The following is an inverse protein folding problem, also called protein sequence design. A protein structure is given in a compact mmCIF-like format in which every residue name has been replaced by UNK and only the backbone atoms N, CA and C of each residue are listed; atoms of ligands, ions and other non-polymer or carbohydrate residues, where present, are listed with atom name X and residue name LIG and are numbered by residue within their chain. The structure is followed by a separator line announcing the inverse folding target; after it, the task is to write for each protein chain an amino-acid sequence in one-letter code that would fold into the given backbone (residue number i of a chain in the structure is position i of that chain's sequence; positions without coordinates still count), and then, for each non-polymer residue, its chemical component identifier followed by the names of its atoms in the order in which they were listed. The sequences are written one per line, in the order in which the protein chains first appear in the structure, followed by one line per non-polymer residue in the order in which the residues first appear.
data_IF_362374899770
#
_entry.id   IF_362374899770
#
_cell.length_a   1.000
_cell.length_b   1.000
_cell.length_c   1.000
_cell.angle_alpha   90.00
_cell.angle_beta   90.00
_cell.angle_gamma   90.00
#
_symmetry.space_group_name_H-M   'P 1'
#
loop_
_entity.id
_entity.type
_entity.pdbx_description
1 polymer ?
#
# COMPACT_ATOMS: atom_id res chain seq x y z
N UNK A 1 54.98 20.50 -0.54
CA UNK A 1 55.48 18.96 0.37
C UNK A 1 54.17 18.65 1.25
N UNK A 2 53.29 17.69 0.82
CA UNK A 2 52.99 16.54 1.69
C UNK A 2 51.43 17.33 2.55
N UNK A 3 50.50 16.48 2.14
CA UNK A 3 49.49 15.46 2.86
C UNK A 3 48.97 15.46 3.95
N UNK A 4 47.38 15.82 4.43
CA UNK A 4 46.13 14.96 4.18
C UNK A 4 45.89 14.56 5.72
N UNK A 5 44.48 14.52 5.81
CA UNK A 5 43.99 13.73 6.66
C UNK A 5 42.94 14.11 7.33
N UNK A 6 41.44 14.29 6.69
CA UNK A 6 40.48 14.27 7.51
C UNK A 6 40.22 12.68 8.69
N UNK A 7 39.00 13.13 9.67
CA UNK A 7 38.52 11.66 9.93
C UNK A 7 37.33 11.79 10.26
N UNK A 8 36.30 11.58 8.80
CA UNK A 8 35.10 10.86 8.82
C UNK A 8 34.66 9.62 9.10
N UNK A 9 34.14 9.11 10.10
CA UNK A 9 33.71 7.41 10.79
C UNK A 9 32.95 7.32 11.69
N UNK A 10 31.85 7.28 11.26
CA UNK A 10 31.16 6.40 12.59
C UNK A 10 29.89 5.97 11.90
N UNK A 11 29.88 5.02 11.34
CA UNK A 11 28.34 4.23 10.52
C UNK A 11 28.34 2.77 11.02
N UNK A 12 27.28 2.35 11.76
CA UNK A 12 27.09 0.55 11.57
C UNK A 12 27.73 -0.48 12.33
N UNK A 13 27.51 -0.87 13.48
CA UNK A 13 27.72 -2.09 13.78
C UNK A 13 26.26 -2.97 14.43
N UNK A 14 25.18 -3.09 14.13
CA UNK A 14 24.55 -3.93 14.64
C UNK A 14 23.80 -4.92 13.51
N UNK A 15 23.62 -5.92 14.07
CA UNK A 15 22.59 -7.34 12.90
C UNK A 15 23.34 -7.87 11.62
N UNK A 16 24.35 -8.97 11.68
CA UNK A 16 24.40 -9.78 10.89
C UNK A 16 24.97 -10.99 11.62
N UNK A 17 24.07 -11.95 12.36
CA UNK A 17 23.60 -12.84 12.65
C UNK A 17 22.39 -13.59 13.27
N UNK A 18 22.00 -14.21 12.26
CA UNK A 18 20.80 -15.57 12.16
C UNK A 18 21.25 -16.56 11.72
N UNK A 19 20.77 -17.80 12.66
CA UNK A 19 21.19 -19.23 12.19
C UNK A 19 20.34 -19.67 10.66
N UNK A 20 20.72 -20.58 10.51
CA UNK A 20 19.69 -21.34 9.23
C UNK A 20 18.78 -22.29 9.89
N UNK A 21 17.79 -22.31 9.54
CA UNK A 21 16.33 -23.18 10.10
C UNK A 21 16.59 -24.41 9.06
N UNK A 22 17.05 -25.81 10.07
CA UNK A 22 16.87 -27.24 9.21
C UNK A 22 15.33 -27.03 9.03
N UNK A 23 15.26 -27.27 7.16
CA UNK A 23 13.99 -28.13 6.95
C UNK A 23 13.75 -29.51 7.39
N UNK A 24 12.80 -29.85 8.64
CA UNK A 24 12.46 -30.88 8.98
C UNK A 24 10.90 -31.27 8.04
N UNK A 25 11.13 -32.25 7.06
CA UNK A 25 10.11 -32.49 6.54
C UNK A 25 8.89 -33.66 7.51
N UNK A 26 7.92 -33.02 7.75
CA UNK A 26 7.33 -33.86 8.41
C UNK A 26 6.01 -34.28 7.52
N UNK A 27 5.96 -35.26 6.80
CA UNK A 27 4.69 -36.41 6.54
C UNK A 27 3.43 -36.21 7.35
N UNK A 28 2.10 -35.58 6.80
CA UNK A 28 0.54 -36.33 7.78
C UNK A 28 0.16 -36.52 6.17
N UNK A 29 -0.01 -37.69 6.16
CA UNK A 29 -0.86 -38.47 6.02
C UNK A 29 -1.93 -38.00 6.67
N UNK A 30 -3.27 -37.76 6.36
CA UNK A 30 -4.94 -37.97 6.75
C UNK A 30 -5.50 -38.35 5.21
N UNK A 31 -6.16 -39.79 5.58
CA UNK A 31 -6.92 -40.36 4.38
C UNK A 31 -7.56 -40.70 6.05
N UNK A 32 -9.09 -40.61 6.22
CA UNK A 32 -10.22 -41.40 6.38
C UNK A 32 -11.47 -40.64 5.45
N UNK A 33 -12.06 -41.67 4.74
CA UNK A 33 -13.41 -41.58 4.17
C UNK A 33 -14.39 -41.22 5.50
N UNK A 34 -15.36 -40.42 5.17
CA UNK A 34 -17.00 -41.16 6.06
C UNK A 34 -18.14 -41.46 5.06
N UNK A 35 -18.36 -42.22 4.43
CA UNK A 35 -19.75 -42.71 3.61
C UNK A 35 -20.70 -42.98 5.16
N UNK A 36 -21.89 -41.84 5.00
CA UNK A 36 -22.72 -42.19 5.97
C UNK A 36 -24.14 -41.31 5.25
N UNK A 37 -25.22 -42.13 4.41
CA UNK A 37 -26.02 -41.75 3.75
C UNK A 37 -27.57 -42.02 4.98
N UNK A 38 -27.74 -40.73 5.19
CA UNK A 38 -29.21 -40.66 5.84
C UNK A 38 -30.00 -40.24 5.51
N UNK A 39 -31.09 -41.11 4.54
CA UNK A 39 -32.26 -40.07 4.16
C UNK A 39 -33.35 -40.30 5.51
N UNK A 40 -33.62 -38.77 5.76
CA UNK A 40 -34.30 -38.00 6.37
C UNK A 40 -35.38 -37.81 6.10
N UNK A 41 -36.42 -39.03 5.78
CA UNK A 41 -38.35 -38.36 5.15
C UNK A 41 -39.03 -37.02 6.53
N UNK A 42 -38.43 -35.96 6.04
CA UNK A 42 -39.08 -34.75 6.63
C UNK A 42 -40.33 -34.37 6.11
N UNK A 43 -41.44 -34.71 7.00
CA UNK A 43 -42.76 -34.89 6.65
C UNK A 43 -43.05 -33.37 7.96
N UNK A 44 -43.99 -32.32 7.26
CA UNK A 44 -44.55 -31.15 8.00
C UNK A 44 -43.96 -30.71 9.20
N UNK A 45 -44.09 -29.48 8.69
CA UNK A 45 -44.37 -27.81 9.31
C UNK A 45 -44.11 -26.67 8.75
N UNK A 46 -45.47 -25.58 8.31
CA UNK A 46 -45.30 -24.71 7.81
C UNK A 46 -44.25 -24.14 8.38
N UNK A 47 -43.68 -23.36 8.00
CA UNK A 47 -42.15 -22.88 8.17
C UNK A 47 -42.66 -21.31 8.12
N UNK A 48 -42.60 -21.23 8.94
CA UNK A 48 -43.16 -19.40 9.94
C UNK A 48 -41.76 -18.62 9.24
N UNK A 49 -42.25 -18.01 7.72
CA UNK A 49 -41.33 -17.08 6.84
C UNK A 49 -41.44 -16.44 7.75
N UNK A 50 -42.11 -15.54 8.79
CA UNK A 50 -42.21 -14.66 9.32
C UNK A 50 -41.35 -13.65 9.84
N UNK A 51 -39.80 -14.68 9.94
CA UNK A 51 -38.47 -13.77 10.05
C UNK A 51 -37.60 -13.42 8.83
N UNK A 52 -38.17 -13.76 7.27
CA UNK A 52 -38.35 -13.25 6.42
C UNK A 52 -39.03 -11.47 6.21
N UNK A 53 -39.72 -11.25 6.24
CA UNK A 53 -40.38 -10.24 6.63
C UNK A 53 -41.32 -9.90 7.70
N UNK A 54 -40.90 -9.60 8.60
CA UNK A 54 -41.42 -9.15 10.14
C UNK A 54 -41.40 -7.77 9.89
N UNK A 55 -42.89 -6.87 9.13
CA UNK A 55 -43.39 -5.28 9.39
C UNK A 55 -44.34 -6.00 10.40
N UNK A 56 -45.02 -4.34 11.26
CA UNK A 56 -45.45 -3.86 12.51
C UNK A 56 -44.59 -4.09 13.46
N UNK A 57 -44.14 -2.46 13.67
CA UNK A 57 -45.18 -1.39 13.80
C UNK A 57 -44.18 -0.18 13.89
N UNK A 58 -44.80 0.57 13.20
CA UNK A 58 -45.32 2.17 13.10
C UNK A 58 -44.29 3.42 14.24
N UNK A 59 -43.58 3.82 13.83
CA UNK A 59 -43.37 5.40 13.47
C UNK A 59 -42.40 5.53 12.34
N UNK A 60 -42.86 6.18 11.36
CA UNK A 60 -42.37 6.98 10.29
C UNK A 60 -41.51 8.15 10.28
N UNK A 61 -40.42 7.58 10.60
CA UNK A 61 -39.16 8.27 10.12
C UNK A 61 -38.72 7.32 9.26
N UNK A 62 -38.93 7.60 7.57
CA UNK A 62 -38.33 7.08 6.86
C UNK A 62 -36.87 7.45 6.84
N UNK A 63 -36.14 6.38 7.44
CA UNK A 63 -34.89 6.46 7.56
C UNK A 63 -34.29 5.94 6.36
N UNK A 64 -33.33 7.08 5.66
CA UNK A 64 -32.61 6.93 4.06
C UNK A 64 -32.26 5.04 4.35
N UNK A 65 -32.26 4.77 2.97
CA UNK A 65 -31.86 3.78 3.24
C UNK A 65 -30.14 3.88 3.29
N UNK A 66 -29.10 4.87 3.07
CA UNK A 66 -27.48 4.92 3.65
C UNK A 66 -28.19 5.00 5.26
N UNK A 67 -29.24 5.62 5.88
CA UNK A 67 -29.17 5.50 7.55
C UNK A 67 -29.16 3.83 8.01
N UNK A 68 -30.29 3.06 7.50
CA UNK A 68 -30.15 1.82 7.44
C UNK A 68 -28.67 0.84 7.09
N UNK A 69 -28.29 1.47 6.35
CA UNK A 69 -26.92 0.85 5.45
C UNK A 69 -25.94 1.00 7.16
N UNK A 70 -25.45 2.23 7.35
CA UNK A 70 -24.44 2.56 8.11
C UNK A 70 -24.91 1.80 9.53
N UNK A 71 -26.23 1.84 10.05
CA UNK A 71 -26.46 1.01 11.24
C UNK A 71 -26.57 0.00 10.60
N UNK A 72 -26.48 -0.90 9.92
CA UNK A 72 -26.09 -2.29 9.94
C UNK A 72 -24.79 -2.79 9.74
N UNK A 73 -23.95 -2.22 9.07
CA UNK A 73 -22.53 -2.32 9.16
C UNK A 73 -22.48 -1.98 10.43
N UNK A 74 -22.43 -0.76 11.17
CA UNK A 74 -22.68 -0.67 12.84
C UNK A 74 -22.86 -2.03 13.67
N UNK A 75 -23.71 -2.23 13.21
CA UNK A 75 -23.96 -3.86 14.45
C UNK A 75 -23.59 -5.06 13.44
N UNK A 76 -22.83 -4.89 12.59
CA UNK A 76 -21.36 -6.04 12.21
C UNK A 76 -22.56 -6.89 11.29
N UNK A 77 -24.21 -6.49 10.78
CA UNK A 77 -24.44 -7.39 9.66
C UNK A 77 -24.51 -7.54 8.35
N UNK A 78 -22.74 -7.21 7.96
CA UNK A 78 -22.34 -7.32 6.52
C UNK A 78 -23.35 -7.39 5.25
N UNK A 79 -24.16 -9.07 5.68
CA UNK A 79 -24.55 -9.29 4.68
C UNK A 79 -26.09 -8.75 4.13
N UNK A 80 -26.61 -8.33 5.27
CA UNK A 80 -27.50 -7.29 5.09
C UNK A 80 -27.31 -5.78 4.89
N UNK A 81 -26.33 -5.32 5.45
CA UNK A 81 -25.56 -4.19 4.61
C UNK A 81 -25.50 -4.40 3.34
N UNK A 82 -24.67 -5.27 2.46
CA UNK A 82 -24.52 -5.68 1.28
C UNK A 82 -25.80 -5.92 0.42
N UNK A 83 -27.15 -6.44 0.68
CA UNK A 83 -27.99 -6.45 0.09
C UNK A 83 -28.24 -4.73 -0.23
N UNK A 84 -28.84 -4.11 0.96
CA UNK A 84 -29.12 -2.96 0.83
C UNK A 84 -28.34 -1.91 0.02
N UNK A 85 -26.96 -1.85 0.06
CA UNK A 85 -26.24 -1.16 -0.61
C UNK A 85 -26.02 -1.58 -2.03
N UNK A 86 -26.66 -2.61 -2.42
CA UNK A 86 -26.76 -2.95 -3.89
C UNK A 86 -28.28 -3.03 -4.50
N UNK A 87 -29.15 -2.49 -3.19
CA UNK A 87 -30.49 -2.18 -3.80
C UNK A 87 -30.36 -0.35 -3.71
N UNK A 88 -29.79 0.06 -3.10
CA UNK A 88 -29.45 1.54 -3.37
C UNK A 88 -28.73 1.74 -4.55
N UNK A 89 -27.49 1.18 -5.14
CA UNK A 89 -27.25 0.62 -6.48
C UNK A 89 -27.88 0.70 -7.56
N UNK A 90 -28.67 -0.30 -7.52
CA UNK A 90 -29.85 -0.96 -8.72
C UNK A 90 -30.47 0.15 -7.98
N UNK A 91 -31.17 1.33 -7.78
CA UNK A 91 -32.29 2.25 -8.24
C UNK A 91 -31.66 3.28 -9.29
N UNK A 92 -30.65 3.24 -9.78
CA UNK A 92 -29.99 4.15 -10.94
C UNK A 92 -29.67 5.72 -10.36
N UNK A 93 -30.24 6.26 -9.30
CA UNK A 93 -29.60 7.17 -8.74
C UNK A 93 -28.91 6.72 -7.10
N UNK A 94 -27.62 6.93 -7.64
CA UNK A 94 -26.88 5.99 -6.20
C UNK A 94 -26.79 7.42 -5.15
N UNK A 95 -28.01 7.43 -4.35
CA UNK A 95 -27.47 8.58 -3.14
C UNK A 95 -26.14 8.67 -2.89
N UNK A 96 -25.66 9.78 -2.76
CA UNK A 96 -24.28 10.02 -1.85
C UNK A 96 -23.95 9.33 -0.57
N UNK A 97 -23.76 7.69 -0.16
CA UNK A 97 -23.19 7.55 0.83
C UNK A 97 -22.25 7.91 1.70
N UNK A 98 -22.20 8.66 2.86
CA UNK A 98 -21.55 9.62 3.65
C UNK A 98 -20.70 8.59 4.05
N UNK A 99 -19.01 9.27 3.93
CA UNK A 99 -17.55 8.63 3.93
C UNK A 99 -17.79 8.24 5.76
N UNK A 100 -17.64 7.19 5.87
CA UNK A 100 -17.29 6.65 7.57
C UNK A 100 -16.51 5.86 7.83
N UNK A 101 -15.57 5.72 8.76
CA UNK A 101 -14.77 4.61 9.35
C UNK A 101 -14.90 2.95 9.69
N UNK A 102 -16.61 3.07 10.18
CA UNK A 102 -16.77 1.91 10.48
C UNK A 102 -16.78 0.89 8.77
N UNK A 103 -17.18 1.75 7.34
CA UNK A 103 -16.94 0.96 6.59
C UNK A 103 -15.41 0.18 6.47
N UNK A 104 -14.41 0.46 6.97
CA UNK A 104 -13.15 -0.37 7.17
C UNK A 104 -13.87 -1.93 7.73
N UNK A 105 -14.72 -2.26 8.68
CA UNK A 105 -15.28 -3.16 9.17
C UNK A 105 -16.10 -4.24 8.09
N UNK A 106 -16.59 -3.59 7.42
CA UNK A 106 -17.55 -4.23 6.17
C UNK A 106 -16.26 -5.05 4.99
N UNK A 107 -15.46 -4.02 4.85
CA UNK A 107 -14.06 -3.96 4.10
C UNK A 107 -13.50 -5.62 4.61
N UNK A 108 -13.26 -5.37 5.93
CA UNK A 108 -12.82 -6.66 6.46
C UNK A 108 -13.08 -7.91 6.70
N UNK A 109 -14.72 -8.03 6.48
CA UNK A 109 -15.74 -8.79 6.34
C UNK A 109 -15.62 -9.20 5.06
N UNK A 110 -15.81 -8.48 4.27
CA UNK A 110 -15.16 -9.53 2.25
C UNK A 110 -13.98 -10.06 2.46
N UNK A 111 -12.93 -10.43 3.01
CA UNK A 111 -12.46 -11.16 3.13
C UNK A 111 -12.38 -12.63 3.30
N UNK A 112 -13.33 -12.44 3.94
CA UNK A 112 -14.22 -14.37 4.26
C UNK A 112 -14.63 -15.08 3.28
N UNK A 113 -14.91 -13.92 1.88
CA UNK A 113 -15.21 -15.01 0.69
C UNK A 113 -14.20 -15.43 -0.17
N UNK A 114 -14.62 -16.91 -0.86
CA UNK A 114 -14.17 -17.87 -1.38
C UNK A 114 -13.73 -17.78 -2.74
N UNK A 115 -14.32 -16.37 -3.32
CA UNK A 115 -14.06 -16.08 -4.78
C UNK A 115 -13.10 -15.35 -4.45
N UNK A 116 -11.58 -15.24 -4.86
CA UNK A 116 -10.70 -14.14 -4.98
C UNK A 116 -11.34 -12.67 -5.59
N UNK A 117 -11.39 -12.76 -6.97
CA UNK A 117 -12.27 -11.88 -7.69
C UNK A 117 -13.17 -10.92 -6.77
N UNK A 118 -14.48 -11.65 -6.25
CA UNK A 118 -15.23 -11.14 -5.65
C UNK A 118 -14.77 -10.24 -4.18
N UNK A 119 -13.91 -10.96 -3.98
CA UNK A 119 -13.47 -10.62 -2.34
C UNK A 119 -12.63 -9.19 -2.72
N UNK A 120 -12.01 -9.43 -3.65
CA UNK A 120 -10.97 -7.77 -3.44
C UNK A 120 -11.58 -6.62 -3.96
N UNK A 121 -12.97 -7.11 -4.92
CA UNK A 121 -13.76 -5.85 -5.29
C UNK A 121 -14.80 -5.33 -3.88
N UNK A 122 -15.10 -6.24 -3.41
CA UNK A 122 -16.02 -5.89 -2.52
C UNK A 122 -15.17 -5.28 -1.16
N UNK A 123 -14.49 -6.01 -1.11
CA UNK A 123 -13.06 -4.81 -0.44
C UNK A 123 -13.06 -3.43 -0.37
N UNK A 124 -12.35 -3.15 -2.00
CA UNK A 124 -12.36 -1.86 -2.58
C UNK A 124 -13.70 -1.21 -2.55
N UNK A 125 -14.71 -1.40 -2.44
CA UNK A 125 -15.76 -1.10 -2.82
C UNK A 125 -16.40 -0.66 -1.57
N UNK A 126 -15.98 -1.18 -0.32
CA UNK A 126 -16.26 -0.65 1.01
C UNK A 126 -15.62 0.36 1.47
N UNK A 127 -14.13 -0.26 1.46
CA UNK A 127 -13.37 0.34 1.35
C UNK A 127 -13.17 2.04 0.75
N UNK A 128 -13.55 2.20 0.05
CA UNK A 128 -13.83 3.81 -0.80
C UNK A 128 -14.68 4.22 -0.12
N UNK A 129 -15.81 3.51 0.74
CA UNK A 129 -16.65 5.06 1.37
C UNK A 129 -15.68 5.28 2.63
N UNK A 130 -14.53 4.69 3.39
CA UNK A 130 -13.60 5.10 4.13
C UNK A 130 -13.20 6.14 4.14
N UNK A 131 -13.29 7.09 4.86
CA UNK A 131 -12.83 8.69 4.81
C UNK A 131 -11.38 8.62 4.69
N UNK A 132 -11.23 9.92 3.48
CA UNK A 132 -9.62 9.77 3.37
C UNK A 132 -9.02 10.98 4.63
N UNK A 133 -8.05 11.15 4.37
CA UNK A 133 -6.82 11.65 5.57
C UNK A 133 -7.64 13.02 6.65
N UNK A 134 -8.39 13.72 5.13
CA UNK A 134 -8.41 15.27 5.69
C UNK A 134 -9.98 15.41 5.84
N UNK A 135 -10.95 14.33 5.60
CA UNK A 135 -12.31 13.96 5.93
C UNK A 135 -12.49 14.43 7.71
N UNK A 136 -13.52 15.54 7.77
CA UNK A 136 -13.64 15.92 9.49
C UNK A 136 -13.92 14.38 10.00
N UNK A 137 -14.50 13.28 9.44
CA UNK A 137 -15.06 11.99 9.83
C UNK A 137 -14.07 11.10 9.61
N UNK A 138 -12.67 11.39 9.37
CA UNK A 138 -11.02 10.43 9.44
C UNK A 138 -11.14 10.25 10.63
N UNK A 139 -10.42 9.19 11.02
CA UNK A 139 -9.55 8.44 12.03
C UNK A 139 -8.56 9.33 12.72
N UNK A 140 -7.84 10.08 11.61
CA UNK A 140 -6.83 11.25 11.63
C UNK A 140 -7.65 12.48 12.58
N UNK A 141 -8.43 13.01 11.74
CA UNK A 141 -9.40 14.21 12.51
C UNK A 141 -9.78 14.15 13.46
N UNK A 142 -10.75 13.05 13.34
CA UNK A 142 -10.66 12.22 15.00
C UNK A 142 -10.29 12.34 16.11
N UNK A 143 -9.34 11.18 15.74
CA UNK A 143 -8.33 11.52 16.90
C UNK A 143 -7.61 12.69 17.80
N UNK A 144 -7.63 13.72 16.48
CA UNK A 144 -7.07 15.60 16.43
C UNK A 144 -8.25 16.11 17.57
N UNK A 145 -9.35 16.00 17.08
CA UNK A 145 -10.22 16.89 17.66
C UNK A 145 -10.64 16.07 19.14
N UNK A 146 -10.82 14.82 19.46
CA UNK A 146 -10.69 14.45 20.78
C UNK A 146 -9.73 14.89 21.97
N UNK A 147 -8.35 15.50 21.10
CA UNK A 147 -7.33 15.18 21.97
C UNK A 147 -6.23 13.96 22.36
N UNK A 148 -7.03 13.08 21.53
CA UNK A 148 -5.58 11.77 21.54
C UNK A 148 -4.76 12.04 20.63
N UNK A 149 -3.69 11.45 20.99
CA UNK A 149 -2.20 10.72 20.91
C UNK A 149 -2.84 10.03 18.87
N UNK A 150 -2.10 10.85 17.82
CA UNK A 150 -2.64 10.51 16.73
C UNK A 150 -2.31 8.97 16.03
N UNK A 151 -2.91 8.29 16.23
CA UNK A 151 -3.14 6.68 15.80
C UNK A 151 -1.70 7.11 14.91
N UNK A 152 -0.77 6.16 15.35
CA UNK A 152 0.71 5.63 14.82
C UNK A 152 0.32 5.24 13.30
N UNK A 153 -0.95 4.08 13.23
CA UNK A 153 -0.99 3.44 12.07
C UNK A 153 -2.50 3.84 11.76
N UNK A 154 -2.94 4.27 10.83
CA UNK A 154 -4.25 4.12 10.61
C UNK A 154 -4.46 2.63 9.75
N UNK A 155 -5.78 1.91 10.08
CA UNK A 155 -5.85 0.94 9.31
C UNK A 155 -5.03 -0.50 10.00
N UNK A 156 -4.47 -0.16 11.19
CA UNK A 156 -3.77 -1.34 11.75
C UNK A 156 -4.44 -2.67 11.78
N UNK A 157 -6.25 -2.61 12.25
CA UNK A 157 -6.77 -4.08 12.38
C UNK A 157 -6.19 -4.82 10.50
N UNK A 158 -6.43 -3.80 9.05
CA UNK A 158 -6.54 -4.30 8.22
C UNK A 158 -4.98 -4.80 7.66
N UNK A 159 -4.00 -3.89 7.95
CA UNK A 159 -2.89 -4.53 8.16
C UNK A 159 -2.15 -5.50 8.92
N UNK A 160 -2.91 -5.70 9.79
CA UNK A 160 -2.49 -7.37 10.85
C UNK A 160 -3.67 -8.41 10.12
N UNK A 161 -4.26 -8.05 9.66
CA UNK A 161 -5.19 -8.79 8.89
C UNK A 161 -4.80 -10.12 7.33
N UNK A 162 -4.13 -8.31 6.79
CA UNK A 162 -3.13 -9.01 5.29
C UNK A 162 -1.90 -9.41 5.16
N UNK A 163 -1.02 -8.64 6.38
CA UNK A 163 0.35 -9.17 6.67
C UNK A 163 0.57 -9.76 7.55
N UNK A 164 0.33 -10.49 8.69
CA UNK A 164 -0.11 -10.74 9.78
C UNK A 164 -0.64 -12.16 9.70
N UNK A 165 -1.96 -12.55 9.48
CA UNK A 165 -2.69 -12.99 9.57
C UNK A 165 -2.26 -14.29 8.37
N UNK A 166 -2.59 -15.34 8.23
CA UNK A 166 -2.68 -16.64 7.41
C UNK A 166 -1.20 -16.51 6.39
N UNK A 167 -1.76 -16.58 5.25
CA UNK A 167 -0.78 -16.86 4.25
C UNK A 167 -1.16 -14.99 3.20
N UNK A 168 0.15 -14.43 3.67
CA UNK A 168 -0.11 -13.09 3.31
C UNK A 168 0.68 -12.88 1.48
N UNK A 169 1.13 -14.12 0.70
CA UNK A 169 1.35 -14.96 0.01
C UNK A 169 0.42 -14.53 -1.38
N UNK A 170 -1.05 -15.09 -0.65
CA UNK A 170 -2.32 -15.48 -1.26
C UNK A 170 -3.26 -14.11 -1.28
N UNK A 171 -2.86 -12.84 -0.76
CA UNK A 171 -3.37 -11.73 -0.65
C UNK A 171 -2.82 -10.63 -1.76
N UNK A 172 -2.02 -10.51 -2.33
CA UNK A 172 -0.71 -9.80 -3.19
C UNK A 172 -1.84 -8.96 -4.23
N UNK A 173 -2.83 -9.50 -4.09
CA UNK A 173 -3.86 -8.54 -5.52
C UNK A 173 -4.61 -7.49 -4.38
N UNK A 174 -5.05 -8.07 -3.55
CA UNK A 174 -5.97 -7.71 -2.36
C UNK A 174 -4.73 -6.43 -1.65
N UNK A 175 -3.74 -6.63 -1.53
CA UNK A 175 -2.58 -5.96 -0.96
C UNK A 175 -2.45 -4.78 -1.86
N UNK A 176 -2.08 -4.82 -2.86
CA UNK A 176 -2.03 -3.89 -3.96
C UNK A 176 -3.00 -2.95 -3.71
N UNK A 177 -4.33 -3.62 -4.13
CA UNK A 177 -5.71 -2.65 -4.03
C UNK A 177 -5.97 -1.63 -2.97
N UNK A 178 -5.58 -2.72 -1.83
CA UNK A 178 -5.74 -1.68 -0.28
C UNK A 178 -4.50 -0.55 -0.66
N UNK A 179 -3.39 -0.53 -1.02
CA UNK A 179 -2.17 0.68 -0.99
C UNK A 179 -2.58 1.84 -1.63
N UNK A 180 -3.19 1.07 -3.39
CA UNK A 180 -3.31 2.00 -4.23
C UNK A 180 -4.79 3.08 -3.65
N UNK A 181 -5.71 2.23 -2.97
CA UNK A 181 -6.58 2.80 -2.71
C UNK A 181 -6.49 4.19 -1.18
N UNK A 182 -5.78 3.64 -0.59
CA UNK A 182 -4.78 4.66 0.91
C UNK A 182 -4.03 5.53 0.12
N UNK A 183 -3.33 5.04 -1.14
CA UNK A 183 -2.50 6.15 -2.07
C UNK A 183 -3.22 7.37 -1.75
N UNK A 184 -4.75 6.92 -2.75
CA UNK A 184 -5.24 7.81 -3.53
C UNK A 184 -6.39 8.63 -2.67
N UNK A 185 -6.40 8.27 -0.84
CA UNK A 185 -6.96 8.82 -0.02
C UNK A 185 -6.21 9.88 1.05
N UNK A 186 -4.85 9.68 0.59
CA UNK A 186 -3.79 10.09 1.25
C UNK A 186 -2.98 9.54 2.45
N UNK A 187 -3.38 8.62 2.41
CA UNK A 187 -2.77 7.79 3.48
C UNK A 187 -1.17 7.32 3.28
N UNK A 188 -0.84 7.74 1.94
CA UNK A 188 0.50 6.71 1.48
C UNK A 188 1.53 6.66 2.28
N UNK A 189 1.64 7.81 3.37
CA UNK A 189 2.51 7.98 4.58
C UNK A 189 2.14 6.59 5.58
N UNK A 190 1.23 6.45 5.76
CA UNK A 190 0.79 5.56 7.01
C UNK A 190 0.69 3.65 6.17
N UNK A 191 0.99 4.02 5.03
CA UNK A 191 1.19 2.61 3.89
C UNK A 191 2.26 1.99 3.70
N UNK A 192 3.20 2.89 2.54
CA UNK A 192 4.06 2.78 2.18
C UNK A 192 5.35 2.16 2.73
N UNK A 193 5.25 2.15 4.12
CA UNK A 193 6.24 2.20 4.62
C UNK A 193 6.30 0.34 4.86
N UNK A 194 4.96 -0.08 4.96
CA UNK A 194 4.60 -1.41 5.33
C UNK A 194 4.63 -2.35 3.77
N UNK A 195 3.86 -2.09 3.04
CA UNK A 195 3.54 -2.53 1.89
C UNK A 195 4.21 -2.97 0.41
N UNK A 196 5.49 -1.63 0.30
CA UNK A 196 7.02 -1.37 -0.43
C UNK A 196 7.49 -2.55 -0.31
N UNK A 197 8.08 -2.46 1.08
CA UNK A 197 9.09 -3.36 1.31
C UNK A 197 8.65 -4.76 1.27
N UNK A 198 6.95 -5.12 1.57
CA UNK A 198 6.85 -6.36 1.59
C UNK A 198 6.42 -7.18 0.42
N UNK A 199 6.14 -6.04 -0.67
CA UNK A 199 6.20 -6.67 -1.83
C UNK A 199 7.33 -7.04 -2.76
N UNK A 200 8.87 -6.38 -2.16
CA UNK A 200 9.75 -6.27 -2.59
C UNK A 200 10.43 -7.21 -2.54
N UNK A 201 9.93 -8.18 -1.28
CA UNK A 201 10.51 -9.68 -0.86
C UNK A 201 9.71 -10.30 -1.29
N UNK A 202 8.84 -10.38 -1.87
CA UNK A 202 7.69 -11.33 -2.64
C UNK A 202 8.41 -11.24 -3.91
N UNK A 203 7.96 -12.71 -4.60
CA UNK A 203 8.35 -13.36 -6.43
C UNK A 203 7.76 -12.53 -7.50
N UNK A 204 7.12 -10.87 -6.79
CA UNK A 204 6.54 -10.28 -7.69
C UNK A 204 7.75 -9.83 -9.01
N UNK A 205 7.31 -10.08 -10.23
CA UNK A 205 8.31 -9.55 -11.32
C UNK A 205 8.53 -8.10 -11.03
N UNK A 206 9.73 -7.59 -11.55
CA UNK A 206 10.84 -6.50 -11.44
C UNK A 206 9.20 -5.23 -12.00
N UNK A 207 8.70 -5.79 -13.46
CA UNK A 207 8.35 -4.85 -14.15
C UNK A 207 6.95 -4.33 -13.18
N UNK A 208 6.39 -5.63 -13.07
CA UNK A 208 5.26 -5.39 -12.07
C UNK A 208 4.90 -4.50 -10.65
N UNK A 209 6.15 -4.60 -10.24
CA UNK A 209 6.78 -3.50 -9.12
C UNK A 209 7.03 -2.51 -9.40
N UNK A 210 7.67 -2.26 -10.66
CA UNK A 210 7.67 -1.00 -10.91
C UNK A 210 6.23 -0.07 -11.55
N UNK A 211 5.27 -1.10 -11.92
CA UNK A 211 4.48 0.03 -12.77
C UNK A 211 3.19 -0.21 -11.24
N UNK A 212 3.01 -0.81 -10.37
CA UNK A 212 2.77 -0.80 -8.77
C UNK A 212 3.19 0.65 -8.21
N UNK A 213 4.42 0.88 -7.90
CA UNK A 213 5.05 2.40 -7.52
C UNK A 213 4.84 3.16 -8.25
N UNK A 214 4.48 3.04 -9.45
CA UNK A 214 3.94 4.22 -10.09
C UNK A 214 2.71 4.80 -10.01
N UNK A 215 1.95 3.64 -10.29
CA UNK A 215 0.50 3.99 -9.83
C UNK A 215 0.36 4.40 -8.24
N UNK A 216 1.21 4.01 -7.57
CA UNK A 216 0.86 4.53 -5.88
C UNK A 216 1.60 6.05 -5.93
N UNK A 217 2.41 6.31 -6.57
CA UNK A 217 3.03 7.82 -6.96
C UNK A 217 1.88 8.58 -7.20
N UNK A 218 1.37 8.47 -8.29
CA UNK A 218 0.18 8.96 -9.24
C UNK A 218 -0.86 8.91 -8.67
N UNK A 219 -1.65 8.34 -7.87
CA UNK A 219 -2.95 8.44 -6.91
C UNK A 219 -2.75 9.35 -5.67
N UNK A 220 -1.48 9.19 -5.35
CA UNK A 220 -1.23 10.07 -3.71
C UNK A 220 -0.61 10.97 -4.13
N UNK A 221 0.15 11.44 -5.32
CA UNK A 221 0.51 12.89 -5.77
C UNK A 221 -0.67 13.55 -6.51
N UNK A 222 -1.70 12.74 -7.37
CA UNK A 222 -3.18 13.57 -7.38
C UNK A 222 -4.11 14.05 -5.98
N UNK A 223 -3.92 13.31 -5.30
CA UNK A 223 -4.48 13.30 -3.93
C UNK A 223 -3.73 14.68 -3.47
N UNK A 224 -2.51 14.80 -3.57
CA UNK A 224 -2.20 15.99 -2.61
C UNK A 224 -1.99 17.31 -3.48
N UNK A 225 -1.78 17.10 -5.09
CA UNK A 225 -2.37 18.09 -5.95
C UNK A 225 -3.32 18.94 -5.93
N UNK A 226 -4.53 18.17 -5.19
CA UNK A 226 -5.94 19.04 -5.11
C UNK A 226 -5.47 20.03 -3.65
N UNK A 227 -4.76 19.41 -2.62
CA UNK A 227 -4.63 20.89 -1.40
C UNK A 227 -3.04 21.78 -1.97
N UNK A 228 -2.05 21.10 -2.30
CA UNK A 228 -0.54 22.12 -2.76
C UNK A 228 -0.04 21.18 -3.44
N UNK A 229 0.05 21.74 -5.22
CA UNK A 229 1.05 21.70 -5.49
C UNK A 229 2.88 21.22 -5.48
N UNK A 230 2.70 22.27 -4.14
CA UNK A 230 4.49 22.19 -3.38
C UNK A 230 4.49 20.63 -2.71
N UNK A 231 3.42 20.17 -1.93
CA UNK A 231 3.39 18.78 -1.30
C UNK A 231 3.74 18.18 -2.08
N UNK A 232 2.90 18.12 -3.44
CA UNK A 232 2.77 16.88 -4.24
C UNK A 232 4.03 16.53 -5.02
N UNK A 233 4.94 17.86 -5.45
CA UNK A 233 6.04 17.49 -6.28
C UNK A 233 7.47 17.24 -5.03
N UNK A 234 7.30 17.99 -3.68
CA UNK A 234 8.13 16.70 -2.61
C UNK A 234 7.91 15.47 -2.48
N UNK A 235 6.72 15.16 -2.11
CA UNK A 235 5.70 13.47 -2.36
C UNK A 235 6.34 12.86 -3.23
N UNK A 236 6.35 13.41 -4.50
CA UNK A 236 6.93 12.70 -5.82
C UNK A 236 8.28 12.67 -5.84
N UNK A 237 9.34 13.51 -5.63
CA UNK A 237 11.06 13.53 -4.76
C UNK A 237 11.14 12.30 -4.24
N UNK A 238 10.14 12.42 -2.99
CA UNK A 238 10.03 11.50 -1.80
C UNK A 238 9.88 10.28 -2.24
N UNK A 239 8.97 9.83 -2.72
CA UNK A 239 8.31 8.38 -3.02
C UNK A 239 9.53 7.77 -4.17
N UNK A 240 10.02 8.25 -5.18
CA UNK A 240 10.74 8.21 -6.14
C UNK A 240 12.02 7.57 -5.95
N UNK A 241 12.61 8.93 -4.81
CA UNK A 241 13.88 8.09 -4.06
C UNK A 241 14.19 6.96 -3.36
N UNK A 242 12.81 6.96 -2.63
CA UNK A 242 12.67 5.45 -2.13
C UNK A 242 12.25 4.22 -2.95
N UNK A 243 11.70 4.32 -3.79
CA UNK A 243 11.77 3.64 -4.56
C UNK A 243 12.83 3.07 -5.67
N UNK A 244 13.89 4.18 -5.57
CA UNK A 244 15.08 3.89 -6.34
C UNK A 244 15.96 3.51 -5.64
N UNK A 245 15.96 3.47 -4.23
CA UNK A 245 16.57 3.06 -3.07
C UNK A 245 16.42 1.63 -2.71
N UNK A 246 15.19 1.28 -2.78
CA UNK A 246 14.52 -0.50 -2.49
C UNK A 246 14.98 -0.79 -3.62
N UNK A 247 14.72 -0.66 -5.01
CA UNK A 247 15.21 -1.12 -6.14
C UNK A 247 16.32 -1.85 -6.30
N UNK A 248 17.69 -1.11 -5.86
CA UNK A 248 18.87 -0.94 -5.97
C UNK A 248 19.19 -1.67 -4.53
N UNK A 249 18.41 -1.62 -3.55
CA UNK A 249 19.02 -2.86 -2.29
C UNK A 249 18.34 -4.01 -2.89
N UNK A 250 17.52 -4.09 -3.60
CA UNK A 250 17.01 -5.60 -3.64
C UNK A 250 17.89 -6.55 -5.34
N UNK A 251 19.09 -5.71 -5.82
CA UNK A 251 19.04 -6.05 -6.89
C UNK A 251 18.85 -5.64 -8.48
N UNK A 252 17.63 -5.14 -8.21
CA UNK A 252 16.23 -4.94 -9.79
C UNK A 252 17.06 -3.74 -10.48
N UNK A 253 18.58 -3.92 -10.75
CA UNK A 253 18.69 -2.44 -11.26
C UNK A 253 18.05 -2.02 -12.64
N UNK A 254 17.22 -2.71 -13.39
CA UNK A 254 16.86 -2.50 -14.58
C UNK A 254 15.35 -1.93 -13.96
N UNK A 255 14.76 -2.00 -13.18
CA UNK A 255 13.78 -1.07 -12.42
C UNK A 255 14.25 0.17 -12.09
N UNK A 256 15.51 0.41 -11.36
CA UNK A 256 16.07 1.58 -11.04
C UNK A 256 16.08 2.35 -12.14
N UNK A 257 16.70 1.42 -13.76
CA UNK A 257 16.89 2.64 -14.64
C UNK A 257 15.42 3.15 -14.89
N UNK A 258 14.44 2.24 -14.94
CA UNK A 258 12.99 2.62 -15.68
C UNK A 258 12.89 3.48 -15.01
N UNK A 259 12.85 3.64 -13.71
CA UNK A 259 12.40 4.81 -12.48
C UNK A 259 13.20 5.90 -13.19
N UNK A 260 14.46 5.85 -12.99
CA UNK A 260 14.94 7.27 -13.62
C UNK A 260 15.11 7.79 -14.60
N UNK A 261 14.88 6.96 -16.03
CA UNK A 261 13.91 7.30 -17.00
C UNK A 261 12.81 7.66 -17.08
N UNK A 262 12.13 7.62 -16.56
CA UNK A 262 10.34 8.49 -16.10
C UNK A 262 11.24 9.75 -15.64
N UNK A 263 11.90 10.01 -14.70
CA UNK A 263 12.38 11.08 -14.17
C UNK A 263 12.82 12.33 -14.89
N UNK A 264 13.55 11.54 -15.60
CA UNK A 264 14.46 12.49 -17.13
C UNK A 264 13.38 13.13 -17.74
N UNK A 265 12.23 12.13 -17.93
CA UNK A 265 11.17 13.10 -18.69
C UNK A 265 10.20 13.87 -18.03
N UNK A 266 10.62 13.78 -16.93
CA UNK A 266 9.68 14.93 -15.81
C UNK A 266 10.12 16.51 -15.28
N UNK A 267 9.69 17.12 -16.00
CA UNK A 267 9.78 18.66 -15.49
C UNK A 267 10.35 19.25 -14.39
N UNK A 268 8.99 18.96 -13.50
CA UNK A 268 8.25 19.33 -12.50
C UNK A 268 9.25 18.77 -11.40
N UNK A 269 9.74 17.76 -11.58
CA UNK A 269 10.21 16.92 -10.18
C UNK A 269 11.81 16.51 -10.83
N UNK A 270 12.55 17.10 -9.64
CA UNK A 270 14.15 16.95 -9.53
C UNK A 270 14.95 15.79 -7.90
N UNK A 271 15.33 14.95 -8.39
CA UNK A 271 15.96 13.71 -7.49
C UNK A 271 17.08 14.31 -7.22
N UNK A 272 17.08 14.37 -5.80
CA UNK A 272 18.77 14.62 -4.92
C UNK A 272 19.63 14.17 -5.93
N UNK A 273 21.06 14.62 -6.29
CA UNK A 273 21.97 13.76 -7.09
C UNK A 273 22.56 12.91 -6.14
N UNK A 274 22.30 12.62 -4.83
CA UNK A 274 22.75 11.53 -3.99
C UNK A 274 21.83 9.64 -4.09
N UNK A 275 21.06 10.27 -4.54
CA UNK A 275 20.13 9.23 -5.01
C UNK A 275 21.26 8.18 -6.16
N UNK A 276 21.34 9.29 -7.09
CA UNK A 276 22.19 8.92 -8.66
C UNK A 276 23.44 8.31 -7.84
N UNK A 277 24.22 8.80 -7.36
CA UNK A 277 24.91 8.45 -6.28
C UNK A 277 25.11 7.36 -5.95
N UNK A 278 23.97 7.05 -5.05
CA UNK A 278 23.72 5.09 -4.16
C UNK A 278 23.46 4.93 -5.62
N UNK A 279 22.62 4.59 -6.41
CA UNK A 279 22.34 3.65 -6.85
C UNK A 279 23.17 3.01 -7.90
N UNK A 280 24.38 4.33 -8.78
CA UNK A 280 25.83 4.07 -9.63
C UNK A 280 26.76 3.28 -8.35
N UNK A 281 26.49 3.64 -7.37
CA UNK A 281 27.69 2.78 -6.43
C UNK A 281 27.06 1.48 -5.98
N UNK A 282 25.91 1.32 -5.92
CA UNK A 282 25.17 -0.36 -5.49
C UNK A 282 25.70 -0.73 -7.06
N UNK A 283 25.47 -0.64 -8.33
CA UNK A 283 25.65 -1.02 -9.30
C UNK A 283 26.73 -1.09 -9.39
N UNK A 284 27.75 -0.72 -9.24
CA UNK A 284 29.20 -0.87 -9.28
C UNK A 284 29.46 -1.88 -8.24
N UNK A 285 28.93 -2.06 -6.74
CA UNK A 285 29.32 -3.26 -6.55
C UNK A 285 29.16 -4.37 -7.02
N UNK A 286 27.78 -4.16 -7.51
CA UNK A 286 27.50 -5.57 -7.69
C UNK A 286 28.25 -6.34 -9.56
N UNK A 287 28.90 -4.91 -10.08
CA UNK A 287 30.02 -5.59 -11.19
C UNK A 287 31.21 -6.71 -10.12
N UNK A 288 31.93 -5.59 -9.51
CA UNK A 288 32.93 -6.67 -8.45
C UNK A 288 32.24 -8.28 -8.22
N UNK A 289 31.32 -8.01 -7.74
CA UNK A 289 30.89 -9.53 -7.44
C UNK A 289 30.10 -10.59 -8.53
N UNK A 290 30.33 -10.03 -9.74
CA UNK A 290 29.28 -11.19 -10.49
C UNK A 290 30.34 -11.66 -11.45
N UNK A 291 31.52 -11.34 -12.11
CA UNK A 291 32.57 -11.98 -12.64
C UNK A 291 32.52 -12.01 -14.19
N UNK A 292 31.20 -12.98 -14.46
CA UNK A 292 30.80 -12.53 -16.03
C UNK A 292 29.63 -11.79 -16.55
N UNK A 293 28.63 -11.00 -15.88
CA UNK A 293 28.00 -9.69 -16.02
C UNK A 293 28.83 -8.75 -16.37
N UNK A 294 29.93 -8.60 -15.93
CA UNK A 294 30.17 -7.23 -16.20
C UNK A 294 29.66 -6.27 -17.37
N UNK A 295 30.06 -6.49 -18.37
CA UNK A 295 29.95 -5.84 -19.45
C UNK A 295 28.35 -5.48 -19.35
N UNK A 296 27.24 -6.03 -19.02
CA UNK A 296 25.56 -5.45 -19.46
C UNK A 296 25.75 -4.25 -17.96
N UNK A 297 26.04 -4.61 -16.82
CA UNK A 297 26.12 -4.16 -16.20
C UNK A 297 26.82 -2.44 -16.16
N UNK A 298 28.09 -2.77 -16.48
CA UNK A 298 29.04 -1.20 -17.22
C UNK A 298 28.08 -0.46 -17.81
N UNK A 299 27.44 -1.05 -18.93
CA UNK A 299 26.45 -0.37 -19.79
C UNK A 299 25.53 0.31 -18.82
N UNK A 300 25.37 -0.27 -17.96
CA UNK A 300 23.89 0.38 -17.28
C UNK A 300 24.51 1.40 -16.40
N UNK A 301 25.89 1.37 -15.97
CA UNK A 301 26.22 2.29 -14.73
C UNK A 301 26.25 3.66 -15.96
N UNK A 302 27.11 3.55 -17.46
CA UNK A 302 27.18 4.72 -17.98
C UNK A 302 25.69 5.28 -18.10
N UNK A 303 24.59 4.18 -18.56
CA UNK A 303 23.50 4.72 -18.57
C UNK A 303 22.76 5.61 -17.48
N UNK A 304 23.20 5.29 -16.09
CA UNK A 304 22.84 6.05 -15.04
C UNK A 304 23.56 7.67 -15.08
N UNK A 305 25.12 7.46 -15.20
CA UNK A 305 25.69 8.67 -15.12
C UNK A 305 25.08 9.31 -16.47
N UNK A 306 24.60 9.14 -17.52
CA UNK A 306 23.83 10.41 -18.38
C UNK A 306 22.72 11.19 -17.85
N UNK A 307 21.79 9.33 -17.15
CA UNK A 307 21.03 10.02 -16.54
C UNK A 307 20.70 11.62 -15.69
N UNK A 308 22.06 10.96 -14.67
CA UNK A 308 22.09 11.88 -14.25
C UNK A 308 23.02 13.31 -14.43
N UNK A 309 23.53 13.12 -15.41
CA UNK A 309 23.79 14.56 -16.91
C UNK A 309 22.53 15.45 -16.74
N UNK A 310 21.55 14.76 -17.44
CA UNK A 310 20.58 15.37 -17.90
C UNK A 310 19.95 15.67 -16.49
N UNK A 311 19.79 15.40 -15.33
CA UNK A 311 19.19 15.91 -14.42
C UNK A 311 19.63 17.08 -13.73
N UNK A 312 21.15 17.13 -14.01
CA UNK A 312 22.31 18.66 -13.90
C UNK A 312 21.74 19.75 -14.55
N UNK A 313 21.50 19.10 -15.94
CA UNK A 313 21.48 20.24 -16.99
C UNK A 313 19.38 20.74 -16.71
N UNK A 314 19.09 20.16 -16.26
CA UNK A 314 17.67 20.63 -15.62
C UNK A 314 17.92 21.56 -14.45
N UNK A 315 18.38 21.19 -13.69
CA UNK A 315 19.22 22.25 -12.30
C UNK A 315 19.20 23.07 -12.90
N UNK A 316 20.10 23.55 -13.61
CA UNK A 316 21.09 24.80 -14.13
C UNK A 316 19.81 25.02 -15.29
N UNK A 317 19.14 24.59 -15.98
CA UNK A 317 18.31 25.30 -17.35
C UNK A 317 17.08 25.85 -16.80
N UNK A 318 16.52 25.43 -15.69
CA UNK A 318 15.15 25.72 -14.79
C UNK A 318 15.96 26.64 -13.55
N UNK A 319 15.80 28.39 -13.83
CA UNK A 319 15.47 29.11 -12.88
C UNK A 319 14.76 28.64 -11.61
N UNK A 320 14.72 27.09 -11.07
CA UNK A 320 14.41 26.44 -10.05
C UNK A 320 15.06 27.40 -9.17
N UNK A 321 14.30 28.26 -8.16
CA UNK A 321 14.72 28.51 -7.04
C UNK A 321 14.92 27.54 -5.94
N UNK A 322 15.88 27.12 -5.75
CA UNK A 322 16.33 26.11 -4.47
C UNK A 322 14.89 26.17 -4.12
N UNK A 323 13.64 25.32 -3.36
CA UNK A 323 12.97 25.22 -2.72
C UNK A 323 13.67 25.10 -1.39
N UNK A 324 13.93 25.99 -0.45
CA UNK A 324 14.78 26.46 0.69
C UNK A 324 15.20 24.99 1.29
N UNK A 325 16.38 24.35 0.87
CA UNK A 325 16.30 22.99 0.96
C UNK A 325 15.95 22.72 2.57
N UNK A 326 14.59 21.60 2.37
CA UNK A 326 14.15 21.09 3.24
C UNK A 326 15.34 20.21 3.10
N UNK A 327 16.20 20.36 4.46
CA UNK A 327 17.02 19.51 4.89
C UNK A 327 16.37 17.96 4.95
N UNK A 328 16.76 17.49 4.12
CA UNK A 328 16.52 15.71 3.76
C UNK A 328 17.29 14.89 4.94
N UNK A 329 17.36 15.38 5.89
CA UNK A 329 18.64 14.80 6.98
C UNK A 329 17.78 13.52 7.49
N UNK A 330 16.54 13.22 6.86
CA UNK A 330 15.83 12.15 7.92
C UNK A 330 14.43 11.59 6.73
N UNK A 331 14.90 11.68 5.73
CA UNK A 331 14.19 10.56 4.53
C UNK A 331 13.94 9.32 4.84
N UNK A 332 15.00 8.92 5.28
CA UNK A 332 14.94 7.50 5.72
C UNK A 332 14.66 7.19 7.47
N UNK A 333 13.75 8.22 7.66
CA UNK A 333 13.55 8.31 9.48
C UNK A 333 11.69 8.37 9.20
N UNK A 334 11.43 9.32 7.51
CA UNK A 334 9.61 9.18 8.05
C UNK A 334 9.09 7.87 7.28
N UNK A 335 9.97 7.09 6.66
CA UNK A 335 9.43 5.81 5.73
C UNK A 335 10.65 4.73 6.28
N UNK A 336 10.78 5.06 8.02
CA UNK A 336 11.73 4.20 8.46
C UNK A 336 11.02 2.76 8.86
N UNK A 337 11.43 1.08 7.79
CA UNK A 337 10.89 0.23 7.82
C UNK A 337 11.17 -0.67 9.37
N UNK A 338 10.18 -0.61 10.56
CA UNK A 338 10.51 -0.96 11.49
C UNK A 338 10.44 -2.81 10.58
N UNK A 339 11.89 -3.26 11.31
CA UNK A 339 11.63 -4.65 10.66
C UNK A 339 10.49 -5.43 11.40
N UNK A 340 9.91 -6.06 10.36
CA UNK A 340 8.50 -7.30 10.73
C UNK A 340 9.46 -8.08 11.97
N UNK A 341 8.91 -7.99 12.73
CA UNK A 341 9.74 -9.20 13.96
C UNK A 341 8.61 -10.46 13.98
#
# INVERSE_FOLDING_TARGET
MRQFLLPTRAVLNVVLNRPQPHIGLANRQYSTSYHGSLSHTLTGSPTDSSWLYGCHESSEETHSQVELLLRLVTKKRFGAAERVFFSIADAGEMPEIPLHPVFEHAALSALQWDDESRRVQQFITWFNLVPDIYHPDSVVSSAKNAGRPMPKQPFHRTMDTLFRAGKPTANLSLINSFALVCASKGYIRSVYGWVVPFLAAQPVSSTALVDFLIAMEKDAVDYETAYSARRARVLTSQLRAAAVELMSRSGRHAAVQKIFARNASDQETLLPSTVYDYAIQRLEQSIGEEGRGGRRLSQRVAALKRLREIENAKRYSTTWRPLQQVELKHVSTTFSCSPLR
#
